data_IF_687330719421
#
_entry.id   IF_687330719421
#
_cell.length_a   1.000
_cell.length_b   1.000
_cell.length_c   1.000
_cell.angle_alpha   90.00
_cell.angle_beta   90.00
_cell.angle_gamma   90.00
#
_symmetry.space_group_name_H-M   'P 1'
#
loop_
_entity.id
_entity.type
_entity.pdbx_description
1 polymer ?
#
# COMPACT_ATOMS: atom_id res chain seq x y z
N UNK A 1 21.75 15.03 -6.16
CA UNK A 1 21.90 14.77 -4.64
C UNK A 1 21.50 15.45 -3.67
N UNK A 2 20.12 14.44 -2.86
CA UNK A 2 19.25 15.32 -1.85
C UNK A 2 20.51 16.08 -1.26
N UNK A 3 19.42 17.08 -0.48
CA UNK A 3 20.45 17.88 0.72
C UNK A 3 20.45 16.48 2.06
N UNK A 4 20.96 17.52 2.66
CA UNK A 4 21.47 16.59 4.28
C UNK A 4 19.72 16.75 5.20
N UNK A 5 19.35 17.83 4.76
CA UNK A 5 17.81 18.17 5.30
C UNK A 5 16.86 16.46 5.02
N UNK A 6 16.97 16.57 3.80
CA UNK A 6 16.24 15.57 3.11
C UNK A 6 16.36 14.17 3.32
N UNK A 7 17.68 13.75 3.65
CA UNK A 7 18.20 12.46 3.83
C UNK A 7 17.67 12.20 5.45
N UNK A 8 18.09 13.03 6.18
CA UNK A 8 17.35 13.28 7.18
C UNK A 8 16.06 12.87 7.57
N UNK A 9 14.98 13.80 7.29
CA UNK A 9 13.58 13.85 6.89
C UNK A 9 12.94 12.56 6.61
N UNK A 10 13.98 11.74 4.99
CA UNK A 10 13.70 10.52 4.73
C UNK A 10 14.15 9.16 5.75
N UNK A 11 15.25 8.86 6.60
CA UNK A 11 15.52 8.49 7.56
C UNK A 11 14.26 8.76 8.81
N UNK A 12 13.59 9.43 9.30
CA UNK A 12 12.92 10.13 10.66
C UNK A 12 11.17 9.35 9.45
N UNK A 13 11.09 9.11 8.21
CA UNK A 13 9.80 8.90 7.64
C UNK A 13 10.02 7.49 7.56
N UNK A 14 11.14 6.72 7.83
CA UNK A 14 10.93 5.39 7.86
C UNK A 14 11.30 4.72 9.11
N UNK A 15 11.54 5.53 9.69
CA UNK A 15 11.53 5.05 11.74
C UNK A 15 9.95 5.35 12.05
N UNK A 16 9.48 5.80 11.60
CA UNK A 16 7.99 6.70 11.76
C UNK A 16 6.93 5.11 11.06
N UNK A 17 7.14 5.14 9.83
CA UNK A 17 6.85 3.88 9.23
C UNK A 17 6.89 2.07 10.32
N UNK A 18 7.76 2.66 10.20
CA UNK A 18 8.74 1.21 10.86
C UNK A 18 7.74 1.35 12.65
N UNK A 19 7.26 1.97 13.11
CA UNK A 19 6.80 2.07 14.35
C UNK A 19 5.22 2.16 14.22
N UNK A 20 4.77 2.18 12.80
CA UNK A 20 3.55 2.68 13.08
C UNK A 20 2.73 1.47 13.71
N UNK A 21 1.44 1.49 14.72
CA UNK A 21 0.66 0.85 15.38
C UNK A 21 -0.74 1.29 15.27
N UNK A 22 -1.53 0.23 15.53
CA UNK A 22 -2.83 0.27 15.19
C UNK A 22 -3.10 1.49 16.08
N UNK A 23 -2.64 1.77 17.50
CA UNK A 23 -2.77 2.05 19.25
C UNK A 23 -2.81 3.62 18.77
N UNK A 24 -1.96 3.93 17.61
CA UNK A 24 -1.47 5.26 17.45
C UNK A 24 -2.51 6.33 17.56
N UNK A 25 -2.28 7.33 18.53
CA UNK A 25 -4.06 8.42 18.62
C UNK A 25 -4.04 9.19 17.25
N UNK A 26 -2.74 9.60 16.69
CA UNK A 26 -3.03 9.99 15.21
C UNK A 26 -2.86 9.14 14.07
N UNK A 27 -3.52 7.90 14.26
CA UNK A 27 -3.95 6.66 13.31
C UNK A 27 -5.67 7.28 12.23
N UNK A 28 -6.53 8.31 13.14
CA UNK A 28 -7.60 8.45 12.59
C UNK A 28 -8.69 7.23 12.95
N UNK A 29 -7.89 6.02 13.43
CA UNK A 29 -8.97 4.86 13.58
C UNK A 29 -9.76 4.83 14.60
N UNK A 30 -11.06 4.91 14.47
CA UNK A 30 -11.69 4.80 15.36
C UNK A 30 -12.05 3.19 16.21
N UNK A 31 -12.15 3.21 17.04
CA UNK A 31 -12.16 2.22 18.33
C UNK A 31 -13.22 0.99 17.26
N UNK A 32 -14.18 1.19 16.16
CA UNK A 32 -14.61 0.01 16.41
C UNK A 32 -14.50 -0.61 14.77
N UNK A 33 -13.84 0.33 14.12
CA UNK A 33 -12.77 -0.11 12.72
C UNK A 33 -11.30 -0.66 13.61
N UNK A 34 -10.90 -0.09 14.45
CA UNK A 34 -9.34 -0.59 15.18
C UNK A 34 -9.98 -2.35 15.30
N UNK A 35 -11.03 -2.56 16.00
CA UNK A 35 -11.42 -4.03 16.69
C UNK A 35 -11.90 -4.53 15.36
N UNK A 36 -12.66 -4.30 14.39
CA UNK A 36 -12.68 -4.50 12.85
C UNK A 36 -11.43 -5.13 12.17
N UNK A 37 -10.29 -4.54 12.62
CA UNK A 37 -8.91 -4.68 11.60
C UNK A 37 -8.49 -5.82 12.40
N UNK A 38 -8.74 -6.30 14.09
CA UNK A 38 -8.18 -7.10 14.49
C UNK A 38 -8.79 -8.07 14.77
N UNK A 39 -9.90 -8.21 14.71
CA UNK A 39 -11.13 -9.03 14.24
C UNK A 39 -11.69 -8.95 12.89
N UNK A 40 -11.40 -9.46 11.76
CA UNK A 40 -11.72 -8.87 10.49
C UNK A 40 -13.19 -10.18 10.38
N UNK A 41 -14.06 -9.49 9.67
CA UNK A 41 -14.69 -10.24 9.65
C UNK A 41 -14.92 -11.69 9.29
N UNK A 42 -15.47 -12.90 9.63
CA UNK A 42 -15.36 -14.71 9.34
C UNK A 42 -16.35 -15.28 8.73
N UNK A 43 -17.36 -14.07 8.35
CA UNK A 43 -18.10 -14.36 7.16
C UNK A 43 -17.62 -14.35 6.14
N UNK A 44 -18.40 -15.46 4.74
CA UNK A 44 -18.11 -14.93 3.46
C UNK A 44 -18.56 -13.68 3.14
N UNK A 45 -17.63 -13.21 2.16
CA UNK A 45 -18.26 -11.60 1.61
C UNK A 45 -19.15 -12.06 0.81
N UNK A 46 -20.69 -12.28 0.46
CA UNK A 46 -21.68 -12.38 0.29
C UNK A 46 -21.90 -11.04 -0.67
N UNK A 47 -21.95 -10.89 -2.30
CA UNK A 47 -22.23 -9.97 -3.10
C UNK A 47 -22.89 -10.27 -4.06
N UNK A 48 -24.18 -10.07 -3.75
CA UNK A 48 -25.65 -10.85 -4.88
C UNK A 48 -25.58 -9.98 -5.91
N UNK A 49 -24.97 -8.90 -6.28
CA UNK A 49 -25.48 -7.90 -7.70
C UNK A 49 -24.24 -8.41 -8.43
N UNK A 50 -24.39 -9.22 -9.16
CA UNK A 50 -23.64 -9.41 -10.08
C UNK A 50 -22.61 -7.93 -10.91
N UNK A 51 -23.46 -7.13 -11.36
CA UNK A 51 -22.60 -5.77 -11.58
C UNK A 51 -21.69 -5.24 -10.87
N UNK A 52 -22.20 -5.51 -9.41
CA UNK A 52 -21.50 -4.91 -8.31
C UNK A 52 -19.88 -5.68 -8.17
N UNK A 53 -20.02 -7.08 -8.26
CA UNK A 53 -18.90 -8.10 -8.08
C UNK A 53 -18.12 -8.05 -9.44
N UNK A 54 -19.13 -7.35 -10.41
CA UNK A 54 -18.17 -7.59 -11.44
C UNK A 54 -16.83 -6.01 -11.24
N UNK A 55 -17.76 -5.16 -11.34
CA UNK A 55 -17.04 -3.44 -11.18
C UNK A 55 -15.77 -4.29 -10.22
N UNK A 56 -16.29 -5.02 -8.78
CA UNK A 56 -14.49 -4.85 -7.97
C UNK A 56 -14.59 -5.86 -8.46
N UNK A 57 -14.12 -6.77 -8.86
CA UNK A 57 -13.13 -7.79 -9.67
C UNK A 57 -12.02 -7.08 -10.81
N UNK A 58 -13.48 -6.12 -11.77
CA UNK A 58 -12.35 -5.56 -12.69
C UNK A 58 -11.20 -4.64 -12.06
N UNK A 59 -11.74 -4.16 -11.29
CA UNK A 59 -11.11 -2.62 -10.26
C UNK A 59 -9.51 -3.39 -10.11
N UNK A 60 -9.97 -4.42 -9.24
CA UNK A 60 -9.02 -5.64 -8.48
C UNK A 60 -7.80 -6.04 -9.89
N UNK A 61 -8.38 -6.78 -10.54
CA UNK A 61 -7.46 -6.88 -11.46
C UNK A 61 -6.52 -5.49 -12.54
N UNK A 62 -7.73 -4.88 -12.91
CA UNK A 62 -6.76 -3.60 -13.53
C UNK A 62 -5.30 -3.15 -12.20
N UNK A 63 -5.94 -2.70 -11.10
CA UNK A 63 -4.47 -2.51 -10.32
C UNK A 63 -3.77 -3.29 -10.10
N UNK A 64 -3.72 -4.33 -9.68
CA UNK A 64 -2.81 -5.73 -9.63
C UNK A 64 -2.10 -5.56 -11.22
N UNK A 65 -2.62 -5.35 -12.26
CA UNK A 65 -2.19 -5.67 -13.41
C UNK A 65 -1.12 -3.95 -13.80
N UNK A 66 -1.67 -3.01 -13.02
CA UNK A 66 -0.58 -1.46 -13.05
C UNK A 66 1.00 -1.72 -12.55
N UNK A 67 0.52 -2.33 -11.41
CA UNK A 67 1.40 -2.74 -10.37
C UNK A 67 2.75 -3.53 -10.79
N UNK A 68 2.30 -4.52 -11.62
CA UNK A 68 2.78 -5.56 -12.13
C UNK A 68 3.84 -5.07 -13.45
N UNK A 69 2.99 -4.19 -14.08
CA UNK A 69 3.44 -3.24 -15.02
C UNK A 69 4.82 -2.60 -14.97
N UNK A 70 4.22 -1.96 -13.59
CA UNK A 70 5.49 -0.60 -13.14
C UNK A 70 6.42 -1.26 -12.42
N UNK A 71 6.58 -2.46 -12.23
CA UNK A 71 7.97 -3.24 -11.43
C UNK A 71 8.35 -3.65 -12.73
N UNK A 72 8.01 -4.12 -13.35
CA UNK A 72 7.98 -4.82 -15.08
C UNK A 72 9.40 -3.72 -15.65
N UNK A 73 8.71 -2.65 -15.80
CA UNK A 73 9.11 -1.24 -16.68
C UNK A 73 10.81 -0.95 -15.52
N UNK A 74 10.21 -1.04 -13.96
CA UNK A 74 11.45 -0.07 -13.20
C UNK A 74 12.50 -1.30 -13.41
N UNK A 75 12.59 -2.40 -14.00
CA UNK A 75 13.59 -3.72 -13.71
C UNK A 75 14.25 -3.17 -15.00
N UNK A 76 13.62 -3.18 -16.15
CA UNK A 76 14.05 -3.10 -17.53
C UNK A 76 14.84 -1.87 -17.70
N UNK A 77 14.54 -0.58 -16.92
CA UNK A 77 15.25 0.76 -16.75
C UNK A 77 16.26 0.79 -15.78
N UNK A 78 16.16 -0.08 -14.88
CA UNK A 78 17.96 -0.41 -13.82
C UNK A 78 18.94 -1.33 -14.90
N UNK A 79 18.11 -2.45 -15.66
CA UNK A 79 19.07 -3.41 -16.20
C UNK A 79 19.66 -2.74 -17.69
N UNK A 80 19.17 -1.42 -18.31
CA UNK A 80 19.59 -0.38 -19.38
C UNK A 80 20.78 0.47 -18.49
N UNK A 81 20.05 0.83 -17.34
CA UNK A 81 20.62 1.88 -17.12
C UNK A 81 21.70 1.97 -15.21
N UNK A 82 22.54 1.04 -15.11
CA UNK A 82 22.75 0.89 -14.41
C UNK A 82 23.37 1.84 -13.43
N UNK A 83 23.04 2.36 -12.13
CA UNK A 83 23.66 3.33 -10.81
C UNK A 83 25.18 3.02 -11.32
N UNK A 84 25.62 3.97 -11.79
CA UNK A 84 27.48 3.89 -11.58
C UNK A 84 27.68 4.25 -10.05
N UNK A 85 27.62 3.64 -9.39
CA UNK A 85 28.51 4.05 -7.90
C UNK A 85 29.24 4.35 -8.27
#
# INVERSE_FOLDING_TARGET
>A
TGSIEEIQDAEKFIKLIRQATLEDHHSGLDDELRENIRTPPQTPLDIDDPDILFSIKAYISASEASQETYQSFRRAVQERFPSVN
#
